data_IF_126139948419
#
_entry.id   IF_126139948419
#
_cell.length_a   1.000
_cell.length_b   1.000
_cell.length_c   1.000
_cell.angle_alpha   90.00
_cell.angle_beta   90.00
_cell.angle_gamma   90.00
#
_symmetry.space_group_name_H-M   'P 1'
#
loop_
_entity.id
_entity.type
_entity.pdbx_description
1 polymer ?
#
# COMPACT_ATOMS: atom_id res chain seq x y z
N UNK A 1 20.50 -0.04 -17.74
CA UNK A 1 20.01 -1.13 -18.77
C UNK A 1 20.30 -1.48 -16.93
N UNK A 2 19.61 -2.25 -16.51
CA UNK A 2 19.43 -2.86 -15.15
C UNK A 2 19.30 -2.59 -14.18
N UNK A 3 18.02 -1.97 -13.63
CA UNK A 3 18.09 -1.53 -12.21
C UNK A 3 16.99 -2.60 -11.65
N UNK A 4 17.65 -3.60 -10.95
CA UNK A 4 16.58 -4.74 -10.42
C UNK A 4 15.88 -3.57 -8.54
N UNK A 5 14.63 -3.79 -8.99
CA UNK A 5 13.64 -2.92 -7.99
C UNK A 5 12.44 -4.65 -7.60
N UNK A 6 12.51 -4.52 -6.19
CA UNK A 6 11.61 -5.26 -5.73
C UNK A 6 10.24 -4.80 -5.63
N UNK A 7 9.70 -6.37 -5.88
CA UNK A 7 7.83 -6.05 -5.99
C UNK A 7 6.81 -7.08 -5.51
N UNK A 8 6.88 -7.06 -4.47
CA UNK A 8 6.05 -7.63 -3.05
C UNK A 8 5.37 -8.33 -3.82
N UNK A 9 5.30 -10.10 -4.37
CA UNK A 9 4.53 -10.61 -4.49
C UNK A 9 3.79 -11.42 -3.37
N UNK A 10 2.44 -11.12 -2.69
CA UNK A 10 1.37 -11.79 -2.02
C UNK A 10 1.29 -13.01 -2.45
N UNK A 11 2.19 -13.76 -2.31
CA UNK A 11 1.40 -15.63 -2.22
C UNK A 11 0.28 -15.50 -1.18
N UNK A 12 -1.14 -15.58 -0.77
CA UNK A 12 -1.94 -16.25 0.22
C UNK A 12 -1.74 -17.60 0.29
N UNK A 13 -1.17 -17.67 1.82
CA UNK A 13 -0.53 -19.23 1.84
C UNK A 13 -2.07 -19.97 2.33
N UNK A 14 -2.13 -20.64 1.76
CA UNK A 14 -3.66 -21.37 2.30
C UNK A 14 -3.14 -22.63 3.34
N UNK A 15 -2.62 -22.47 4.60
CA UNK A 15 -2.45 -23.21 5.74
C UNK A 15 -3.62 -24.07 6.03
N UNK A 16 -3.61 -25.39 4.83
CA UNK A 16 -4.17 -26.58 5.05
C UNK A 16 -3.49 -27.38 6.28
N UNK A 17 -3.91 -27.17 7.71
CA UNK A 17 -3.76 -27.85 8.91
C UNK A 17 -4.73 -29.60 8.13
N UNK A 18 -3.27 -30.19 8.20
CA UNK A 18 -3.07 -31.60 8.38
C UNK A 18 -3.66 -32.35 10.14
N UNK A 19 -4.52 -32.87 10.45
CA UNK A 19 -4.98 -33.64 11.23
C UNK A 19 -3.93 -34.70 12.36
N UNK A 20 -3.09 -34.74 12.68
CA UNK A 20 -2.15 -35.44 13.24
C UNK A 20 -2.79 -36.09 14.40
N UNK A 21 -3.38 -37.13 14.68
CA UNK A 21 -4.04 -37.72 15.55
C UNK A 21 -2.72 -38.39 16.25
N UNK A 22 -2.40 -37.72 17.80
CA UNK A 22 -1.74 -38.44 19.11
C UNK A 22 -2.46 -39.23 19.65
N UNK A 23 -2.18 -40.55 19.32
CA UNK A 23 -3.13 -41.27 21.30
C UNK A 23 -2.46 -41.79 22.25
N UNK A 24 -2.62 -40.89 23.30
CA UNK A 24 -2.92 -41.47 25.10
C UNK A 24 -1.49 -41.94 25.57
N UNK A 25 -1.14 -40.79 26.68
CA UNK A 25 -1.39 -41.52 27.85
C UNK A 25 -1.56 -40.53 28.88
N UNK A 26 -2.73 -40.16 29.73
CA UNK A 26 -2.94 -41.52 30.77
C UNK A 26 -2.69 -40.05 32.06
N UNK A 27 -3.63 -39.19 32.52
CA UNK A 27 -3.78 -38.90 34.08
C UNK A 27 -5.11 -38.30 34.15
N UNK A 28 -5.88 -38.83 34.93
CA UNK A 28 -7.29 -38.45 35.63
C UNK A 28 -7.51 -37.47 37.13
N UNK A 29 -7.59 -36.37 37.00
CA UNK A 29 -7.73 -35.94 38.31
C UNK A 29 -9.18 -35.21 37.89
N UNK A 30 -10.19 -35.48 38.68
CA UNK A 30 -11.34 -34.80 39.29
C UNK A 30 -12.27 -33.88 38.66
N UNK A 31 -13.45 -34.11 38.31
CA UNK A 31 -15.06 -32.85 38.05
C UNK A 31 -14.76 -32.39 39.23
N UNK A 32 -15.06 -30.69 39.10
CA UNK A 32 -16.50 -30.31 39.65
C UNK A 32 -17.38 -29.29 38.44
N UNK A 33 -17.97 -29.11 37.85
CA UNK A 33 -18.93 -28.64 37.53
C UNK A 33 -19.71 -27.07 38.24
N UNK A 34 -20.21 -26.01 38.32
CA UNK A 34 -21.71 -26.29 37.83
C UNK A 34 -22.23 -24.82 36.55
N UNK A 35 -22.91 -24.96 36.14
CA UNK A 35 -23.67 -24.23 35.84
C UNK A 35 -24.01 -22.83 34.56
N UNK A 36 -24.91 -23.17 33.42
CA UNK A 36 -24.84 -22.20 32.53
C UNK A 36 -25.94 -21.51 33.11
N UNK A 37 -25.78 -19.94 32.28
CA UNK A 37 -26.29 -19.35 33.02
C UNK A 37 -26.50 -17.93 31.63
N UNK A 38 -27.81 -18.18 30.81
CA UNK A 38 -28.54 -16.87 30.05
C UNK A 38 -27.98 -15.98 29.21
N UNK A 39 -28.03 -15.94 28.61
CA UNK A 39 -27.58 -14.58 27.56
C UNK A 39 -28.65 -13.71 27.79
N UNK A 40 -28.42 -12.04 28.59
CA UNK A 40 -29.43 -10.94 28.06
C UNK A 40 -28.74 -10.09 27.28
N UNK A 41 -29.38 -9.53 26.27
CA UNK A 41 -29.31 -8.97 25.22
C UNK A 41 -29.77 -7.42 25.90
N UNK A 42 -28.56 -6.50 26.06
CA UNK A 42 -28.99 -5.10 26.17
C UNK A 42 -27.99 -4.56 24.75
N UNK A 43 -29.35 -3.67 24.04
CA UNK A 43 -29.11 -2.80 23.00
C UNK A 43 -28.32 -1.39 24.12
N UNK A 44 -27.31 -0.87 24.04
CA UNK A 44 -27.38 0.64 23.78
C UNK A 44 -26.06 0.82 23.10
N UNK A 45 -27.17 1.48 22.06
CA UNK A 45 -26.71 2.70 21.01
C UNK A 45 -25.83 3.81 21.66
N UNK A 46 -24.68 3.25 21.83
CA UNK A 46 -24.09 4.76 21.72
C UNK A 46 -23.41 5.29 20.07
N UNK A 47 -24.36 6.08 20.16
CA UNK A 47 -23.66 7.05 18.79
C UNK A 47 -22.46 7.21 18.76
N UNK A 48 -21.42 6.94 17.86
CA UNK A 48 -19.87 7.60 17.47
C UNK A 48 -20.76 9.35 17.16
N UNK A 49 -19.66 9.49 18.11
CA UNK A 49 -19.21 11.19 17.60
C UNK A 49 -19.00 11.39 16.14
N UNK A 50 -19.01 11.91 15.75
CA UNK A 50 -18.57 12.56 13.78
C UNK A 50 -17.14 12.61 14.12
N UNK A 51 -16.26 11.92 13.47
CA UNK A 51 -14.62 12.09 13.04
C UNK A 51 -14.76 13.33 12.24
N UNK A 52 -15.07 14.63 12.87
CA UNK A 52 -14.38 15.81 11.97
C UNK A 52 -12.92 16.06 12.31
N UNK A 53 -12.59 15.36 11.79
CA UNK A 53 -10.85 15.25 11.85
C UNK A 53 -10.38 16.92 10.82
N UNK A 54 -10.04 17.68 11.45
CA UNK A 54 -9.90 19.30 11.30
C UNK A 54 -9.10 18.53 9.92
N UNK A 55 -9.20 19.01 8.66
CA UNK A 55 -8.59 18.86 7.15
C UNK A 55 -7.84 20.41 7.79
N UNK A 56 -7.03 20.57 8.24
CA UNK A 56 -5.74 21.42 7.75
C UNK A 56 -5.46 21.49 6.21
N UNK A 57 -6.51 22.56 5.50
CA UNK A 57 -6.21 23.15 4.58
C UNK A 57 -5.10 23.46 4.09
N UNK A 58 -3.96 22.86 3.23
CA UNK A 58 -2.43 23.05 2.69
C UNK A 58 -2.65 22.16 1.44
N UNK A 59 -2.62 22.70 -0.05
CA UNK A 59 -3.05 21.70 -0.56
C UNK A 59 -1.74 20.81 -1.28
N UNK A 60 -1.71 19.56 -1.48
CA UNK A 60 -0.45 19.30 -1.57
C UNK A 60 0.52 19.75 -2.67
N UNK A 61 1.38 19.80 -2.72
CA UNK A 61 2.47 20.29 -3.98
C UNK A 61 2.58 18.68 -4.49
N UNK A 62 2.12 19.14 -6.25
CA UNK A 62 3.27 17.63 -6.71
C UNK A 62 4.11 18.02 -6.46
N UNK A 63 4.70 16.61 -6.36
CA UNK A 63 6.54 16.23 -6.22
C UNK A 63 7.22 16.19 -7.47
N UNK A 64 8.16 16.35 -7.97
CA UNK A 64 9.15 15.84 -9.00
C UNK A 64 8.60 14.38 -9.38
N UNK A 65 8.38 13.82 -8.64
CA UNK A 65 8.64 12.09 -8.01
C UNK A 65 7.18 11.46 -8.61
N UNK A 66 6.10 11.88 -8.27
CA UNK A 66 4.90 12.02 -9.06
C UNK A 66 4.34 12.52 -10.24
N UNK A 67 5.12 13.62 -10.76
CA UNK A 67 5.37 13.99 -12.49
C UNK A 67 6.15 13.12 -12.85
N UNK A 68 7.24 12.68 -12.56
CA UNK A 68 7.80 11.58 -13.07
C UNK A 68 6.96 10.19 -13.49
N UNK A 69 6.02 9.69 -12.63
CA UNK A 69 4.95 8.70 -12.37
C UNK A 69 4.49 8.92 -13.44
N UNK A 70 4.26 10.10 -13.19
CA UNK A 70 2.54 10.27 -14.67
C UNK A 70 3.67 10.25 -16.08
N UNK A 71 4.40 10.66 -16.35
CA UNK A 71 5.19 10.59 -17.12
C UNK A 71 6.01 9.53 -18.36
N UNK A 72 5.83 8.36 -16.80
CA UNK A 72 6.89 7.30 -17.33
C UNK A 72 5.80 6.34 -17.38
N UNK A 73 4.80 6.09 -16.10
CA UNK A 73 3.27 5.16 -16.62
C UNK A 73 2.08 5.49 -16.54
N UNK A 74 1.87 6.61 -17.60
CA UNK A 74 0.91 7.35 -17.32
C UNK A 74 -0.65 6.24 -18.18
N UNK A 75 -0.01 5.42 -18.55
CA UNK A 75 -0.83 4.19 -19.17
C UNK A 75 -1.26 3.39 -17.70
N UNK A 76 -0.61 3.64 -16.58
CA UNK A 76 -0.74 2.85 -15.32
C UNK A 76 -2.10 2.89 -14.86
N UNK A 77 -3.06 1.70 -14.49
CA UNK A 77 -4.32 2.23 -13.46
C UNK A 77 -4.04 3.44 -12.34
N UNK A 78 -4.56 4.84 -12.43
CA UNK A 78 -4.66 5.25 -11.36
C UNK A 78 -5.42 4.74 -9.94
N UNK A 79 -5.22 3.82 -9.23
CA UNK A 79 -5.25 3.17 -8.23
C UNK A 79 -4.54 3.23 -7.09
N UNK A 80 -4.91 2.48 -5.94
CA UNK A 80 -4.09 2.27 -4.75
C UNK A 80 -3.36 1.41 -4.84
N UNK A 81 -1.65 1.23 -4.61
CA UNK A 81 -0.83 0.85 -4.99
C UNK A 81 -0.59 -0.17 -3.55
N UNK A 82 -0.09 -0.97 -3.85
CA UNK A 82 0.64 -2.15 -2.33
C UNK A 82 2.08 -2.02 -2.44
N UNK A 83 2.55 -1.02 -1.50
CA UNK A 83 3.92 -0.66 -1.66
C UNK A 83 5.03 -1.80 -0.75
N UNK A 84 4.24 -2.38 0.35
CA UNK A 84 5.18 -3.06 1.59
C UNK A 84 4.26 -3.89 2.32
N UNK A 85 4.71 -5.20 2.79
CA UNK A 85 3.75 -5.39 4.00
C UNK A 85 4.54 -5.01 5.57
N UNK A 86 3.64 -4.50 6.17
CA UNK A 86 3.48 -4.07 7.93
C UNK A 86 4.42 -4.73 8.14
N UNK A 87 4.35 -6.23 8.27
CA UNK A 87 5.30 -6.93 9.03
C UNK A 87 6.76 -6.92 8.56
N UNK A 88 7.18 -6.28 7.81
CA UNK A 88 8.68 -5.85 6.97
C UNK A 88 8.82 -4.46 7.49
N UNK A 89 8.20 -3.46 7.79
CA UNK A 89 8.40 -2.31 8.23
C UNK A 89 8.45 -2.09 9.51
N UNK A 90 9.42 -1.32 10.05
CA UNK A 90 10.14 -1.26 11.62
C UNK A 90 9.13 0.22 11.97
N UNK A 91 8.32 0.22 13.12
CA UNK A 91 7.47 0.90 14.14
C UNK A 91 8.36 2.06 14.43
N UNK A 92 9.54 1.95 14.91
CA UNK A 92 10.67 2.89 15.47
C UNK A 92 11.82 3.85 14.66
N UNK A 93 11.43 3.19 13.72
CA UNK A 93 12.82 3.87 12.40
C UNK A 93 11.95 4.17 11.37
N UNK A 94 12.37 4.75 10.95
CA UNK A 94 12.17 4.92 9.04
C UNK A 94 12.22 3.84 8.37
N UNK A 95 11.71 3.36 7.31
CA UNK A 95 12.07 2.65 6.42
C UNK A 95 11.80 2.89 4.70
N UNK A 96 13.20 3.06 4.22
CA UNK A 96 12.89 2.78 2.97
C UNK A 96 12.31 1.80 2.22
N UNK A 97 11.32 2.42 1.27
CA UNK A 97 10.69 1.58 0.50
C UNK A 97 10.47 1.86 -1.06
N UNK A 98 10.45 0.87 -2.08
CA UNK A 98 10.58 1.66 -3.18
C UNK A 98 9.72 1.04 -4.45
N UNK A 99 8.70 1.82 -5.05
CA UNK A 99 7.72 1.59 -5.89
C UNK A 99 7.97 2.21 -7.47
N UNK A 100 7.87 1.46 -8.35
CA UNK A 100 8.13 1.89 -9.78
C UNK A 100 8.88 2.96 -10.05
N UNK A 101 10.56 2.14 -9.68
CA UNK A 101 11.85 3.15 -9.67
C UNK A 101 11.47 4.44 -8.50
N UNK A 102 10.84 4.68 -8.26
CA UNK A 102 10.55 5.94 -7.18
C UNK A 102 10.75 5.58 -5.64
N UNK A 103 11.87 6.30 -4.64
CA UNK A 103 12.28 5.71 -3.74
C UNK A 103 11.25 6.94 -2.40
N UNK A 104 10.54 6.35 -1.95
CA UNK A 104 9.55 6.71 -0.70
C UNK A 104 10.33 5.83 0.72
N UNK A 105 9.77 6.95 1.62
CA UNK A 105 9.83 6.61 3.35
C UNK A 105 8.84 6.07 3.68
N UNK A 106 9.25 4.84 4.45
CA UNK A 106 7.27 4.70 4.95
C UNK A 106 8.29 5.35 6.89
N UNK A 107 6.97 5.40 7.65
CA UNK A 107 7.07 5.59 8.85
C UNK A 107 6.20 5.51 9.64
N UNK A 108 6.10 5.37 11.15
CA UNK A 108 4.64 5.17 11.97
C UNK A 108 4.78 6.42 12.81
N UNK A 109 3.93 6.99 12.71
CA UNK A 109 3.49 8.63 13.57
C UNK A 109 2.77 8.02 14.83
N UNK A 110 2.83 9.16 15.58
CA UNK A 110 2.31 8.70 17.32
C UNK A 110 0.99 8.32 17.38
N UNK A 111 -0.03 8.70 16.14
CA UNK A 111 -1.10 8.12 16.45
C UNK A 111 -0.98 6.61 15.79
N UNK A 112 0.21 5.97 15.33
CA UNK A 112 -0.24 4.79 15.13
C UNK A 112 0.04 4.35 13.83
N UNK A 113 -0.75 5.00 13.18
CA UNK A 113 -0.94 5.17 11.34
C UNK A 113 0.57 5.46 10.57
N UNK A 114 0.76 4.39 9.75
CA UNK A 114 1.97 4.79 8.74
C UNK A 114 1.57 5.86 7.92
N UNK A 115 2.68 6.62 7.46
CA UNK A 115 2.70 7.62 6.88
C UNK A 115 3.87 7.52 5.65
N UNK A 116 3.80 7.91 4.17
CA UNK A 116 5.06 7.64 3.29
C UNK A 116 4.91 8.92 2.82
N UNK A 117 6.31 9.08 2.38
CA UNK A 117 6.66 10.76 1.94
C UNK A 117 7.79 10.18 0.69
N UNK A 118 8.19 11.22 -0.10
CA UNK A 118 9.46 11.41 -1.23
C UNK A 118 10.20 10.52 0.21
N UNK A 119 11.50 9.85 -0.13
CA UNK A 119 12.46 9.54 0.44
C UNK A 119 13.89 10.55 0.05
N UNK A 120 13.59 11.42 -0.18
CA UNK A 120 14.47 12.56 -0.46
C UNK A 120 13.98 14.04 0.34
N UNK A 121 15.32 14.30 1.43
CA UNK A 121 14.73 16.41 1.90
C UNK A 121 15.32 16.81 0.99
N UNK A 122 14.31 17.69 1.08
CA UNK A 122 14.15 19.18 -0.12
C UNK A 122 15.28 19.88 -0.18
N UNK A 123 16.18 20.02 1.14
CA UNK A 123 17.31 20.46 1.30
C UNK A 123 18.53 20.42 0.23
N UNK A 124 19.04 18.84 0.59
CA UNK A 124 20.10 17.81 -0.23
C UNK A 124 19.97 17.00 -0.69
N UNK A 125 18.55 16.49 -1.01
CA UNK A 125 18.35 15.27 -1.17
C UNK A 125 18.84 13.84 -0.44
N UNK A 126 19.16 14.08 1.07
CA UNK A 126 19.56 12.75 1.73
C UNK A 126 18.08 12.22 2.21
N UNK A 127 18.59 10.95 2.08
CA UNK A 127 17.55 9.81 2.45
C UNK A 127 16.47 10.24 3.83
N UNK A 128 15.57 9.95 3.68
CA UNK A 128 14.96 10.12 4.78
C UNK A 128 14.54 9.18 5.73
N UNK A 129 15.12 8.35 4.71
CA UNK A 129 14.69 6.62 5.58
C UNK A 129 16.06 6.33 5.91
N UNK A 130 17.37 7.09 6.36
CA UNK A 130 18.64 7.31 6.90
C UNK A 130 18.47 8.16 8.40
N UNK A 131 17.00 9.21 8.10
CA UNK A 131 16.74 9.72 9.47
C UNK A 131 16.95 8.55 10.92
N UNK A 132 15.57 9.74 11.55
CA UNK A 132 15.00 9.11 12.76
C UNK A 132 13.70 9.59 12.72
N UNK A 133 12.95 9.34 13.72
CA UNK A 133 11.18 9.41 14.04
C UNK A 133 11.54 10.10 15.76
N UNK A 134 11.63 11.32 15.62
CA UNK A 134 11.33 12.48 16.82
C UNK A 134 9.79 11.99 17.58
N UNK A 135 9.68 10.89 18.22
CA UNK A 135 8.55 10.82 18.95
C UNK A 135 8.03 11.92 19.74
N UNK A 136 8.75 12.60 20.41
CA UNK A 136 8.50 13.93 21.12
C UNK A 136 7.87 14.99 20.41
N UNK A 137 8.35 15.10 18.75
CA UNK A 137 7.38 16.31 17.99
C UNK A 137 6.35 15.71 17.21
N UNK A 138 6.57 14.55 17.22
CA UNK A 138 5.92 13.53 16.16
C UNK A 138 6.12 13.66 15.02
N UNK A 139 7.55 14.28 14.38
CA UNK A 139 8.22 14.21 12.93
C UNK A 139 9.47 13.93 12.68
N UNK A 140 9.59 13.30 11.43
CA UNK A 140 10.98 12.78 10.50
C UNK A 140 12.16 13.58 10.97
N UNK A 141 12.85 12.99 11.63
CA UNK A 141 14.42 13.65 11.08
C UNK A 141 15.32 13.78 10.20
N UNK A 142 15.97 14.39 9.10
CA UNK A 142 16.68 13.99 7.75
C UNK A 142 18.27 13.88 8.85
N UNK A 143 18.75 12.73 9.03
CA UNK A 143 20.18 13.05 9.28
C UNK A 143 21.10 13.58 9.06
N UNK A 144 20.96 14.35 7.83
CA UNK A 144 22.11 15.15 7.17
C UNK A 144 22.13 16.25 8.13
N UNK A 145 20.86 17.36 7.94
CA UNK A 145 21.12 18.74 8.65
C UNK A 145 20.24 18.98 9.81
N UNK A 146 19.25 17.53 10.35
CA UNK A 146 18.39 18.11 11.25
C UNK A 146 16.66 18.47 10.84
N UNK A 147 16.71 18.88 9.68
CA UNK A 147 15.56 19.25 9.08
C UNK A 147 14.48 18.02 9.40
N UNK A 148 13.24 18.80 10.28
CA UNK A 148 12.26 17.81 10.49
C UNK A 148 11.09 18.56 9.72
N UNK A 149 10.44 17.16 9.79
CA UNK A 149 9.11 17.19 8.88
C UNK A 149 7.69 17.25 9.62
N UNK A 150 6.56 17.26 9.86
CA UNK A 150 5.61 16.64 10.34
C UNK A 150 4.79 15.49 9.66
N UNK A 151 3.89 14.22 9.84
CA UNK A 151 3.47 13.49 9.21
C UNK A 151 2.98 13.85 7.90
N UNK A 152 2.75 15.11 7.46
CA UNK A 152 1.68 16.15 6.36
C UNK A 152 2.90 16.19 5.05
N UNK A 153 4.23 16.53 5.35
CA UNK A 153 5.53 16.25 5.36
C UNK A 153 5.78 18.12 4.85
N UNK A 154 4.97 18.73 5.82
CA UNK A 154 5.85 19.96 6.01
C UNK A 154 6.68 20.30 6.67
N UNK A 155 7.69 21.24 6.46
CA UNK A 155 8.77 21.47 7.26
C UNK A 155 8.78 22.11 8.51
N UNK A 156 8.83 21.42 9.65
CA UNK A 156 8.75 22.19 10.68
C UNK A 156 9.80 22.78 11.72
N UNK A 157 10.94 22.29 11.16
CA UNK A 157 11.81 22.85 12.04
C UNK A 157 13.13 22.59 11.02
N UNK A 158 14.21 24.10 10.94
CA UNK A 158 15.19 24.19 10.16
C UNK A 158 16.14 25.00 11.50
N UNK A 159 17.09 23.64 11.62
CA UNK A 159 17.90 24.14 12.80
C UNK A 159 19.04 25.16 12.80
N UNK A 160 19.37 25.22 11.27
CA UNK A 160 20.70 26.10 11.17
C UNK A 160 19.86 27.63 10.60
N UNK A 161 18.73 27.78 10.31
CA UNK A 161 18.06 28.98 10.28
C UNK A 161 17.61 30.31 11.61
N UNK A 162 17.88 30.93 11.46
CA UNK A 162 17.74 32.01 12.57
C UNK A 162 16.54 32.43 12.69
N UNK A 163 15.47 33.23 13.61
CA UNK A 163 14.07 33.01 13.70
C UNK A 163 13.33 33.87 12.64
N UNK A 164 14.54 34.68 12.18
CA UNK A 164 13.65 35.67 10.67
C UNK A 164 13.98 35.10 9.28
N UNK A 165 15.03 34.23 9.10
CA UNK A 165 14.97 33.64 7.88
C UNK A 165 13.87 31.97 7.84
N UNK A 166 13.83 31.38 9.53
CA UNK A 166 13.02 30.17 9.29
C UNK A 166 10.96 30.86 9.45
N UNK A 167 10.79 31.83 9.69
CA UNK A 167 9.85 32.72 9.45
C UNK A 167 9.19 32.92 7.68
N UNK A 168 10.55 32.53 7.28
CA UNK A 168 9.83 33.07 5.66
C UNK A 168 10.20 31.52 4.78
N UNK A 169 11.23 30.87 5.52
CA UNK A 169 11.58 29.26 5.02
C UNK A 169 10.52 27.91 5.31
N UNK A 170 10.28 27.77 6.45
CA UNK A 170 9.63 26.36 7.25
C UNK A 170 8.05 26.88 6.14
N UNK A 171 7.57 28.04 6.23
CA UNK A 171 6.13 27.77 5.62
C UNK A 171 5.83 27.53 3.75
N UNK A 172 7.53 27.73 3.37
CA UNK A 172 7.81 27.73 2.14
C UNK A 172 7.27 26.19 1.38
N UNK A 173 6.68 25.98 0.39
CA UNK A 173 5.83 24.79 0.05
C UNK A 173 7.57 24.07 -0.75
N UNK A 174 8.47 24.65 -0.59
CA UNK A 174 10.07 23.97 -1.31
C UNK A 174 10.73 23.61 -0.05
N UNK A 175 10.31 24.11 0.96
CA UNK A 175 10.68 23.10 2.47
C UNK A 175 10.52 21.80 2.40
N UNK A 176 9.20 21.60 2.06
CA UNK A 176 7.87 20.54 2.11
C UNK A 176 8.93 19.62 1.42
N UNK A 177 7.93 18.88 2.09
CA UNK A 177 8.78 16.91 1.35
C UNK A 177 6.95 16.53 0.64
N UNK A 178 6.84 15.71 -0.45
CA UNK A 178 5.89 15.52 -0.48
C UNK A 178 5.23 14.42 0.62
N UNK A 179 4.35 14.26 0.77
CA UNK A 179 3.47 13.35 1.45
C UNK A 179 2.19 12.52 0.57
N UNK A 180 1.95 10.86 0.66
CA UNK A 180 1.11 10.48 -0.02
C UNK A 180 0.22 9.76 0.68
N UNK A 181 -1.05 10.26 0.11
CA UNK A 181 -2.31 9.08 1.11
C UNK A 181 -2.15 7.77 1.61
N UNK A 182 -1.93 7.18 2.60
CA UNK A 182 -1.21 6.32 2.94
C UNK A 182 -2.33 5.01 3.58
N UNK A 183 -2.73 3.96 3.35
CA UNK A 183 -3.32 3.09 4.43
C UNK A 183 -3.10 1.91 4.75
N UNK A 184 -3.53 1.39 5.98
CA UNK A 184 -3.07 -0.26 6.38
C UNK A 184 -4.22 -1.16 6.17
N UNK A 185 -4.33 -1.77 5.31
CA UNK A 185 -5.32 -2.72 5.39
C UNK A 185 -4.78 -4.14 4.84
N UNK A 186 -5.63 -4.71 6.40
CA UNK A 186 -4.95 -6.34 6.28
C UNK A 186 -3.28 -6.56 6.05
N UNK A 187 -2.61 -5.88 7.05
CA UNK A 187 -1.54 -6.04 6.95
C UNK A 187 -0.10 -5.87 5.62
N UNK A 188 -0.76 -5.08 5.02
CA UNK A 188 -0.51 -4.54 3.80
C UNK A 188 -0.71 -2.60 3.53
N UNK A 189 0.71 -2.09 3.02
CA UNK A 189 0.61 -0.53 3.20
C UNK A 189 0.54 0.03 1.68
N UNK A 190 -0.63 0.30 1.67
CA UNK A 190 -1.04 0.86 0.39
C UNK A 190 -0.90 2.34 0.91
N UNK A 191 -0.61 3.03 -0.71
CA UNK A 191 -0.04 4.66 -1.03
C UNK A 191 -1.03 4.74 -2.85
N UNK A 192 -1.42 5.91 -2.67
CA UNK A 192 -2.37 6.57 -3.70
C UNK A 192 -1.01 7.64 -4.53
N UNK A 193 -0.12 7.36 -5.26
CA UNK A 193 1.00 8.04 -5.95
C UNK A 193 1.10 9.09 -7.13
N UNK A 194 -0.71 8.86 -7.50
CA UNK A 194 -0.78 9.82 -8.91
C UNK A 194 -0.86 11.56 -8.05
N UNK A 195 -1.11 12.41 -8.88
CA UNK A 195 -1.17 13.22 -8.95
C UNK A 195 -2.52 14.41 -8.32
N UNK A 196 -2.78 13.79 -7.77
CA UNK A 196 -4.96 14.12 -7.71
C UNK A 196 -4.44 14.50 -5.63
N UNK A 197 -5.30 15.50 -6.32
CA UNK A 197 -5.83 16.00 -4.57
C UNK A 197 -5.98 14.73 -3.63
N UNK A 198 -5.22 14.87 -2.31
CA UNK A 198 -5.47 14.18 -1.57
C UNK A 198 -6.47 13.74 -0.75
N UNK A 199 -7.02 14.90 -0.64
CA UNK A 199 -8.36 15.12 -0.08
C UNK A 199 -9.28 14.61 -0.74
N UNK A 200 -9.48 14.70 -2.29
CA UNK A 200 -10.37 13.84 -2.94
C UNK A 200 -10.43 12.53 -3.28
N UNK A 201 -9.16 11.66 -3.10
CA UNK A 201 -9.09 10.41 -3.01
C UNK A 201 -9.21 9.80 -1.91
N UNK A 202 -8.87 10.89 -0.40
CA UNK A 202 -9.07 10.13 0.85
C UNK A 202 -10.80 10.57 1.26
N UNK A 203 -11.93 10.74 0.38
CA UNK A 203 -12.93 10.41 0.38
C UNK A 203 -13.79 9.77 -0.45
N UNK A 204 -13.42 9.47 -1.45
CA UNK A 204 -13.64 8.58 -2.47
C UNK A 204 -13.48 6.81 -1.66
N UNK A 205 -14.60 6.27 -1.50
CA UNK A 205 -14.48 4.89 -0.66
C UNK A 205 -14.94 3.82 -2.30
N UNK A 206 -14.37 3.73 -3.01
CA UNK A 206 -14.44 3.05 -4.55
C UNK A 206 -13.13 3.11 -5.09
N UNK A 207 -12.25 4.12 -4.43
CA UNK A 207 -11.27 4.01 -4.77
C UNK A 207 -10.37 3.45 -3.37
N UNK A 208 -11.24 2.09 -2.20
CA UNK A 208 -10.30 2.22 -1.04
C UNK A 208 -9.69 0.84 -1.65
N UNK A 209 -8.50 0.42 -0.93
CA UNK A 209 -7.61 -1.11 -0.66
C UNK A 209 -8.37 -1.95 -0.60
N UNK A 210 -9.77 -1.73 0.32
CA UNK A 210 -10.17 -3.02 0.96
C UNK A 210 -11.38 -3.89 0.16
N UNK A 211 -11.49 -3.05 -1.19
CA UNK A 211 -11.94 -4.16 -2.45
C UNK A 211 -11.29 -5.17 -3.15
N UNK A 212 -9.73 -4.72 -3.12
CA UNK A 212 -8.59 -5.62 -3.67
C UNK A 212 -8.23 -6.71 -2.73
N UNK A 213 -8.47 -6.88 -1.38
CA UNK A 213 -8.40 -7.83 -0.57
C UNK A 213 -9.41 -8.71 0.22
N UNK A 214 -10.49 -8.45 -0.84
CA UNK A 214 -11.88 -9.16 -0.40
C UNK A 214 -11.92 -10.89 -0.12
N UNK A 215 -11.99 -11.54 0.92
CA UNK A 215 -12.03 -12.75 1.22
C UNK A 215 -10.93 -13.24 1.48
N UNK A 216 -9.41 -12.59 2.16
CA UNK A 216 -8.42 -12.50 2.21
C UNK A 216 -8.78 -12.35 3.82
N UNK A 217 -7.99 -13.20 4.68
CA UNK A 217 -8.34 -13.52 6.11
C UNK A 217 -7.72 -12.22 6.90
N UNK A 218 -8.54 -11.73 8.02
CA UNK A 218 -7.57 -10.58 8.64
C UNK A 218 -6.25 -10.37 9.40
N UNK A 219 -5.81 -11.86 9.55
CA UNK A 219 -4.62 -12.64 10.21
C UNK A 219 -3.72 -13.65 9.04
N UNK A 220 -4.14 -12.85 7.78
CA UNK A 220 -3.07 -13.30 6.68
C UNK A 220 -1.93 -13.07 7.06
N UNK A 221 -0.95 -13.97 7.13
CA UNK A 221 0.41 -13.13 6.49
C UNK A 221 1.18 -12.59 5.33
N UNK A 222 1.58 -11.77 5.35
CA UNK A 222 2.07 -10.90 4.40
C UNK A 222 3.73 -11.13 3.95
N UNK A 223 4.34 -10.76 2.94
CA UNK A 223 5.33 -10.77 2.50
C UNK A 223 5.64 -9.98 1.26
N UNK A 224 7.07 -9.37 1.11
CA UNK A 224 7.30 -8.91 -0.43
C UNK A 224 8.50 -9.57 -0.56
N UNK A 225 8.72 -10.04 -1.81
CA UNK A 225 9.47 -10.15 -2.39
C UNK A 225 10.36 -9.81 -3.84
N UNK A 226 11.35 -9.85 -4.19
CA UNK A 226 11.79 -9.03 -5.13
C UNK A 226 12.24 -10.30 -6.44
N UNK A 227 11.86 -10.51 -7.47
CA UNK A 227 11.87 -10.85 -8.47
C UNK A 227 12.78 -9.93 -9.98
N UNK A 228 13.74 -10.69 -10.22
CA UNK A 228 14.67 -10.50 -11.49
C UNK A 228 13.83 -10.24 -13.01
N UNK A 229 13.10 -9.70 -12.49
CA UNK A 229 12.25 -9.40 -13.78
C UNK A 229 11.16 -8.29 -13.94
N UNK A 230 10.94 -8.27 -15.07
CA UNK A 230 9.55 -6.83 -14.99
C UNK A 230 8.14 -7.68 -14.35
N UNK A 231 7.15 -6.41 -13.69
CA UNK A 231 5.88 -6.76 -13.17
C UNK A 231 5.35 -7.46 -14.35
N UNK A 232 5.31 -6.99 -15.52
CA UNK A 232 4.40 -7.05 -16.43
C UNK A 232 4.60 -8.76 -17.42
N UNK A 233 5.90 -8.86 -17.18
CA UNK A 233 6.42 -10.81 -16.96
C UNK A 233 5.73 -11.40 -15.83
N UNK A 234 5.38 -10.62 -14.88
CA UNK A 234 4.51 -11.37 -13.45
C UNK A 234 3.50 -11.49 -13.64
N UNK A 235 2.52 -10.47 -14.21
CA UNK A 235 1.22 -10.37 -14.38
C UNK A 235 0.88 -11.11 -15.64
N UNK A 236 1.76 -11.56 -16.90
CA UNK A 236 1.25 -12.09 -18.16
C UNK A 236 1.27 -13.42 -17.29
N UNK A 237 2.44 -14.14 -16.43
CA UNK A 237 2.54 -15.35 -16.01
C UNK A 237 1.26 -15.84 -15.11
N UNK A 238 0.68 -15.17 -14.00
CA UNK A 238 -0.75 -14.78 -13.32
C UNK A 238 -1.76 -14.80 -14.16
N UNK A 239 -1.60 -14.25 -15.03
CA UNK A 239 -3.29 -14.63 -16.13
C UNK A 239 -3.02 -15.93 -16.79
N UNK A 240 -2.29 -16.15 -16.92
CA UNK A 240 -1.82 -17.13 -17.94
C UNK A 240 -2.31 -19.12 -17.36
N UNK A 241 -3.83 -18.74 -17.40
CA UNK A 241 -4.25 -20.81 -17.20
C UNK A 241 -3.08 -21.59 -17.57
N UNK A 242 -2.80 -21.71 -18.77
CA UNK A 242 -2.13 -22.75 -19.56
C UNK A 242 -0.59 -23.27 -18.86
N UNK A 243 0.39 -22.25 -18.21
CA UNK A 243 1.36 -22.99 -17.13
C UNK A 243 0.39 -23.93 -15.89
N UNK A 244 -0.60 -23.78 -15.53
CA UNK A 244 -1.03 -24.34 -14.47
C UNK A 244 -0.70 -25.43 -13.88
N UNK A 245 -1.18 -26.64 -15.25
CA UNK A 245 -1.03 -28.09 -15.15
C UNK A 245 0.28 -28.51 -15.36
N UNK A 246 1.23 -27.65 -16.07
CA UNK A 246 2.47 -28.38 -16.23
C UNK A 246 3.80 -27.42 -15.11
N UNK A 247 4.05 -26.18 -14.95
CA UNK A 247 4.68 -25.97 -13.71
C UNK A 247 4.69 -26.15 -13.27
N UNK A 248 3.07 -26.11 -12.53
CA UNK A 248 2.73 -26.56 -10.82
C UNK A 248 2.65 -28.28 -10.75
N UNK A 249 3.04 -29.05 -11.51
CA UNK A 249 3.10 -30.20 -11.65
C UNK A 249 2.90 -31.02 -10.14
N UNK A 250 2.12 -31.16 -9.20
CA UNK A 250 2.52 -32.32 -8.25
C UNK A 250 1.94 -30.93 -6.96
N UNK A 251 1.90 -30.00 -7.43
CA UNK A 251 1.20 -28.96 -6.30
C UNK A 251 -0.12 -28.36 -6.07
N UNK A 252 0.12 -27.51 -7.77
CA UNK A 252 -1.34 -27.43 -8.15
C UNK A 252 -2.13 -27.52 -9.43
N UNK A 253 -1.23 -28.74 -9.58
CA UNK A 253 -2.18 -29.25 -11.35
C UNK A 253 -1.46 -30.57 -11.65
N UNK A 254 -2.11 -30.81 -12.51
CA UNK A 254 -1.08 -32.33 -13.22
C UNK A 254 -0.95 -31.87 -14.70
N UNK A 255 0.52 -32.74 -15.01
CA UNK A 255 0.93 -32.24 -16.86
C UNK A 255 -0.37 -32.73 -17.70
N UNK A 256 -1.10 -34.40 -17.17
CA UNK A 256 -2.09 -34.85 -18.02
C UNK A 256 -3.30 -33.90 -17.94
N UNK A 257 -3.39 -32.97 -17.21
CA UNK A 257 -5.04 -32.00 -17.20
C UNK A 257 -4.52 -30.99 -18.59
N UNK A 258 -3.25 -30.70 -19.18
CA UNK A 258 -3.19 -29.78 -19.97
C UNK A 258 -4.26 -30.07 -21.29
N UNK A 259 -5.03 -28.75 -21.27
CA UNK A 259 -5.75 -28.75 -22.47
C UNK A 259 -5.66 -27.49 -23.25
N UNK A 260 -6.37 -27.60 -24.57
CA UNK A 260 -6.34 -26.46 -25.50
C UNK A 260 -7.18 -25.39 -25.08
N UNK A 261 -6.88 -24.06 -24.91
CA UNK A 261 -7.05 -23.17 -24.65
C UNK A 261 -8.10 -21.97 -25.06
N UNK A 262 -9.39 -22.16 -25.26
CA UNK A 262 -9.90 -20.96 -26.19
C UNK A 262 -9.69 -19.74 -26.50
N UNK A 263 -8.87 -18.82 -27.21
CA UNK A 263 -8.46 -17.95 -26.91
C UNK A 263 -9.60 -17.00 -27.62
N UNK A 264 -11.30 -17.16 -27.64
CA UNK A 264 -11.71 -16.43 -28.31
C UNK A 264 -12.03 -14.96 -27.81
N UNK A 265 -11.69 -13.95 -27.97
CA UNK A 265 -12.11 -12.25 -27.66
C UNK A 265 -13.22 -12.15 -27.43
N UNK A 266 -14.04 -12.30 -26.23
CA UNK A 266 -14.93 -12.02 -26.39
C UNK A 266 -16.08 -10.85 -27.13
N UNK A 267 -15.07 -9.66 -27.30
CA UNK A 267 -15.03 -8.61 -28.46
C UNK A 267 -14.08 -8.65 -29.72
N UNK A 268 -14.94 -8.58 -30.65
CA UNK A 268 -14.02 -8.37 -31.68
C UNK A 268 -13.49 -6.82 -31.88
N UNK A 269 -12.11 -6.71 -32.02
CA UNK A 269 -11.39 -5.97 -31.60
C UNK A 269 -11.77 -4.41 -32.80
N UNK A 270 -12.20 -4.73 -33.84
CA UNK A 270 -12.95 -4.22 -35.17
C UNK A 270 -14.21 -3.73 -34.82
N UNK A 271 -14.86 -3.99 -33.78
CA UNK A 271 -16.24 -3.10 -33.72
C UNK A 271 -16.85 -1.87 -33.26
N UNK A 272 -15.87 -1.51 -32.23
CA UNK A 272 -15.37 -0.17 -32.32
C UNK A 272 -15.64 1.43 -33.28
N UNK A 273 -14.61 0.60 -34.13
CA UNK A 273 -14.38 1.99 -35.15
C UNK A 273 -15.12 2.10 -36.53
N UNK A 274 -16.18 1.25 -36.33
CA UNK A 274 -17.73 1.30 -37.35
C UNK A 274 -18.29 1.95 -36.65
N UNK A 275 -18.95 2.58 -35.33
CA UNK A 275 -20.25 3.00 -34.72
C UNK A 275 -19.79 4.79 -35.22
N UNK A 276 -18.65 5.40 -35.66
CA UNK A 276 -18.73 6.65 -35.60
C UNK A 276 -18.26 6.99 -37.39
N UNK A 277 -18.65 5.61 -38.24
CA UNK A 277 -18.94 6.05 -39.84
C UNK A 277 -20.21 5.92 -40.32
N UNK A 278 -21.67 5.84 -39.78
CA UNK A 278 -22.91 5.99 -40.19
C UNK A 278 -23.25 6.99 -40.02
N UNK A 279 -22.65 8.16 -39.04
CA UNK A 279 -23.42 9.21 -38.45
C UNK A 279 -22.97 10.72 -39.25
N UNK A 280 -21.99 10.32 -40.34
CA UNK A 280 -21.68 11.37 -41.18
C UNK A 280 -22.32 11.54 -42.39
N UNK A 281 -23.14 11.08 -42.80
CA UNK A 281 -24.20 10.24 -44.30
C UNK A 281 -25.50 10.77 -44.57
N UNK A 282 -26.05 11.44 -43.31
CA UNK A 282 -27.55 11.59 -43.41
C UNK A 282 -27.92 12.83 -43.11
N UNK A 283 -27.42 14.08 -43.76
CA UNK A 283 -27.71 15.11 -44.66
C UNK A 283 -28.10 15.37 -45.67
#
# INVERSE_FOLDING_TARGET
QNMGFALTVFAIGLALRSHLTARHAGFSLTQRAPAAALVSTASAAASAPALATAAASRTATISPQQRSLEERFGAFPRTWVPIASTFELEPDRPTPVKFLSQDYVAFRDNRGEWRVMDDACPHRLAPLSEGRIDRESDRIECAYHGWSFEPSGACARIPQASESVAAGAVPSRRACVASYPTREHKSVLWVWPWEEDCLTVAGDLRAQPEGFLRGVAHDASTYTRDLPYGWDTLLENIVDPAHIPFAHHGLQGKRDDAIAINMTSPIPIHAADAADADAADAD
#
